data_IF_307761694899
#
_entry.id   IF_307761694899
#
_cell.length_a   1.000
_cell.length_b   1.000
_cell.length_c   1.000
_cell.angle_alpha   90.00
_cell.angle_beta   90.00
_cell.angle_gamma   90.00
#
_symmetry.space_group_name_H-M   'P 1'
#
loop_
_entity.id
_entity.type
_entity.pdbx_description
1 polymer ?
#
# COMPACT_ATOMS: atom_id res chain seq x y z
N UNK A 1 -6.88 -8.76 -7.32
CA UNK A 1 -7.64 -8.85 -8.56
C UNK A 1 -9.22 -8.16 -8.52
N UNK A 2 -9.69 -7.86 -9.26
CA UNK A 2 -11.42 -7.36 -9.29
C UNK A 2 -12.42 -8.24 -9.47
N UNK A 3 -12.84 -8.92 -8.78
CA UNK A 3 -14.14 -9.93 -9.00
C UNK A 3 -15.50 -9.52 -9.13
N UNK A 4 -16.45 -9.58 -9.98
CA UNK A 4 -17.63 -8.89 -9.88
C UNK A 4 -18.75 -10.13 -10.50
N UNK A 5 -19.62 -10.30 -9.28
CA UNK A 5 -20.60 -11.04 -9.19
C UNK A 5 -22.29 -10.33 -9.33
N UNK A 6 -22.75 -11.31 -10.06
CA UNK A 6 -23.98 -10.68 -10.32
C UNK A 6 -25.03 -11.25 -9.38
N UNK A 7 -26.05 -10.39 -8.86
CA UNK A 7 -27.04 -10.86 -7.70
C UNK A 7 -28.70 -10.10 -8.48
N UNK A 8 -29.62 -10.75 -8.24
CA UNK A 8 -31.18 -10.35 -8.41
C UNK A 8 -31.88 -9.89 -7.38
N UNK A 9 -31.59 -11.02 -5.95
CA UNK A 9 -32.39 -11.29 -5.03
C UNK A 9 -31.16 -10.46 -3.94
N UNK A 10 -32.37 -10.05 -2.61
CA UNK A 10 -31.36 -9.85 -1.31
C UNK A 10 -30.56 -10.65 -0.85
N UNK A 11 -31.16 -12.14 -0.99
CA UNK A 11 -31.02 -13.44 -0.20
C UNK A 11 -29.37 -13.76 -1.44
N UNK A 12 -29.42 -13.79 -2.29
CA UNK A 12 -28.15 -13.46 -3.21
C UNK A 12 -27.24 -12.99 -2.91
N UNK A 13 -27.88 -11.76 -2.46
CA UNK A 13 -26.52 -10.60 -1.79
C UNK A 13 -25.74 -10.89 -1.11
N UNK A 14 -26.48 -11.31 0.23
CA UNK A 14 -26.02 -12.10 1.36
C UNK A 14 -25.23 -13.21 1.37
N UNK A 15 -25.62 -14.02 0.65
CA UNK A 15 -24.62 -15.08 0.38
C UNK A 15 -23.78 -15.01 -0.42
N UNK A 16 -23.38 -14.11 -1.35
CA UNK A 16 -22.20 -13.55 -1.99
C UNK A 16 -21.12 -12.72 -1.17
N UNK A 17 -21.55 -12.07 -0.22
CA UNK A 17 -21.14 -10.93 0.70
C UNK A 17 -20.52 -12.36 1.43
N UNK A 18 -21.20 -13.33 2.71
CA UNK A 18 -20.61 -14.32 3.13
C UNK A 18 -20.03 -15.01 2.48
N UNK A 19 -19.64 -15.58 1.35
CA UNK A 19 -19.08 -16.82 0.22
C UNK A 19 -17.65 -15.93 0.46
N UNK A 20 -17.54 -14.56 0.20
CA UNK A 20 -16.26 -13.65 -0.59
C UNK A 20 -15.74 -12.89 1.08
N UNK A 21 -15.71 -13.66 2.21
CA UNK A 21 -15.46 -12.81 3.48
C UNK A 21 -13.80 -12.68 3.25
N UNK A 22 -13.07 -13.55 2.65
CA UNK A 22 -11.62 -13.75 2.07
C UNK A 22 -11.38 -12.20 1.06
N UNK A 23 -12.37 -11.93 0.86
CA UNK A 23 -12.39 -10.12 -0.21
C UNK A 23 -12.55 -9.39 0.17
N UNK A 24 -11.86 -8.04 0.22
CA UNK A 24 -12.60 -6.80 0.07
C UNK A 24 -13.72 -6.34 -0.48
N UNK A 25 -14.56 -5.89 -0.36
CA UNK A 25 -15.63 -5.37 -0.75
C UNK A 25 -15.89 -4.00 -1.53
N UNK A 26 -15.73 -3.62 -2.70
CA UNK A 26 -14.96 -2.85 -3.00
C UNK A 26 -16.26 -2.03 -4.05
N UNK A 27 -17.09 -2.10 -4.44
CA UNK A 27 -18.52 -1.50 -4.31
C UNK A 27 -19.69 -2.09 -4.89
N UNK A 28 -21.08 -1.73 -5.20
CA UNK A 28 -22.03 -2.26 -5.92
C UNK A 28 -22.61 -1.44 -6.77
N UNK A 29 -22.69 -2.26 -7.89
CA UNK A 29 -23.38 -1.47 -9.59
C UNK A 29 -25.03 -2.20 -9.85
N UNK A 30 -25.29 -0.75 -9.55
CA UNK A 30 -26.91 -1.43 -10.43
C UNK A 30 -27.18 -0.79 -11.68
N UNK A 31 -27.17 -1.65 -13.03
CA UNK A 31 -27.30 -1.49 -14.07
C UNK A 31 -28.19 -2.17 -14.60
N UNK A 32 -28.89 -1.86 -16.01
CA UNK A 32 -30.17 -2.04 -16.42
C UNK A 32 -29.91 -3.35 -16.61
N UNK A 33 -28.86 -4.34 -16.61
CA UNK A 33 -28.51 -5.93 -16.97
C UNK A 33 -28.84 -6.51 -15.71
N UNK A 34 -28.49 -5.90 -14.30
CA UNK A 34 -29.27 -6.68 -13.23
C UNK A 34 -28.24 -5.36 -11.91
N UNK A 35 -27.93 -6.27 -10.60
CA UNK A 35 -26.99 -6.08 -9.36
C UNK A 35 -25.61 -6.07 -9.47
N UNK A 36 -24.82 -5.84 -9.27
CA UNK A 36 -23.35 -6.62 -9.12
C UNK A 36 -22.67 -6.48 -8.00
N UNK A 37 -21.73 -7.15 -7.52
CA UNK A 37 -21.03 -6.57 -5.98
C UNK A 37 -19.84 -6.72 -7.21
N UNK A 38 -18.62 -5.96 -6.52
CA UNK A 38 -16.93 -6.09 -6.67
C UNK A 38 -16.52 -5.75 -5.71
N UNK A 39 -15.48 -7.13 -5.54
CA UNK A 39 -14.72 -7.59 -4.55
C UNK A 39 -13.29 -7.67 -5.11
N UNK A 40 -12.20 -7.46 -4.01
CA UNK A 40 -10.99 -7.21 -4.86
C UNK A 40 -10.16 -7.74 -3.67
N UNK A 41 -9.20 -8.63 -4.16
CA UNK A 41 -8.27 -9.01 -2.50
C UNK A 41 -7.62 -8.25 -2.08
N UNK A 42 -7.46 -9.10 -0.37
CA UNK A 42 -6.92 -7.85 0.18
C UNK A 42 -5.31 -7.93 0.12
N UNK A 43 -4.99 -7.22 -0.92
CA UNK A 43 -3.50 -7.15 -0.93
C UNK A 43 -3.04 -5.94 0.79
N UNK A 44 -2.21 -7.31 1.60
CA UNK A 44 -1.59 -6.44 1.95
C UNK A 44 -0.34 -5.56 2.03
N UNK A 45 -1.30 -3.95 2.15
CA UNK A 45 -0.07 -3.08 2.25
C UNK A 45 0.38 -3.27 3.09
N UNK A 46 1.67 -3.48 3.06
CA UNK A 46 2.94 -3.69 4.02
C UNK A 46 3.53 -2.29 3.69
N UNK A 47 2.65 -1.79 4.97
CA UNK A 47 3.67 0.51 4.90
C UNK A 47 4.76 -0.05 5.51
N UNK A 48 5.85 -0.01 4.82
CA UNK A 48 7.15 0.44 5.29
C UNK A 48 7.43 1.32 5.58
N UNK A 49 7.70 1.71 6.79
CA UNK A 49 7.92 3.02 7.51
C UNK A 49 9.04 4.12 7.17
N UNK A 50 8.98 5.20 6.45
CA UNK A 50 9.61 5.83 5.94
C UNK A 50 10.41 6.45 6.83
N UNK A 51 10.87 6.11 8.20
CA UNK A 51 11.80 6.69 8.69
C UNK A 51 13.08 6.59 9.06
N UNK A 52 13.93 7.13 8.77
CA UNK A 52 15.44 7.37 8.61
C UNK A 52 16.00 6.40 7.25
N UNK A 53 15.95 7.54 6.37
CA UNK A 53 17.42 7.59 5.55
C UNK A 53 17.55 9.01 5.67
N UNK A 54 18.38 9.65 7.08
CA UNK A 54 18.38 10.97 6.65
C UNK A 54 19.70 11.19 7.71
N UNK A 55 20.10 9.91 8.21
CA UNK A 55 21.36 10.27 8.96
C UNK A 55 22.72 9.61 8.66
N UNK A 56 23.22 9.23 7.06
CA UNK A 56 24.08 9.41 6.40
C UNK A 56 24.93 10.53 5.92
N UNK A 57 24.15 11.23 4.96
CA UNK A 57 24.84 12.06 4.80
C UNK A 57 25.63 13.38 5.33
N UNK A 58 25.34 13.85 6.87
CA UNK A 58 25.52 14.79 7.40
C UNK A 58 27.16 14.17 8.46
N UNK A 59 26.87 12.91 8.54
CA UNK A 59 28.40 12.18 8.83
C UNK A 59 29.75 12.08 8.32
N UNK A 60 29.35 12.36 7.16
CA UNK A 60 30.52 12.06 6.02
C UNK A 60 30.89 13.62 6.05
N UNK A 61 30.21 14.50 5.40
CA UNK A 61 30.91 16.26 6.00
C UNK A 61 31.64 16.45 6.51
N UNK A 62 31.63 15.88 8.15
CA UNK A 62 32.27 16.22 9.26
C UNK A 62 33.53 15.76 9.14
N UNK A 63 33.32 14.10 8.34
CA UNK A 63 34.64 13.76 8.48
C UNK A 63 35.66 13.67 7.35
N UNK A 64 35.26 14.69 6.01
CA UNK A 64 35.93 15.35 5.11
C UNK A 64 36.87 16.45 5.69
N UNK A 65 35.87 16.85 6.53
CA UNK A 65 36.54 18.62 7.10
C UNK A 65 37.76 18.24 7.93
N UNK A 66 37.57 17.48 9.03
CA UNK A 66 38.96 16.76 9.86
C UNK A 66 40.01 15.97 8.88
N UNK A 67 39.65 15.42 7.80
CA UNK A 67 40.82 15.02 7.23
C UNK A 67 41.35 16.24 6.23
N UNK A 68 40.78 17.05 5.43
CA UNK A 68 41.64 18.34 4.85
C UNK A 68 42.43 18.84 5.60
N UNK A 69 41.53 19.75 7.04
CA UNK A 69 42.28 19.97 8.42
C UNK A 69 43.75 19.50 8.64
N UNK A 70 43.90 18.52 8.78
CA UNK A 70 44.90 17.54 8.93
C UNK A 70 46.27 17.31 8.03
N UNK A 71 45.23 17.43 6.87
CA UNK A 71 46.71 16.98 5.28
C UNK A 71 47.19 18.52 5.34
N UNK A 72 46.39 19.61 5.63
CA UNK A 72 46.96 21.13 5.40
C UNK A 72 47.30 21.96 6.40
N UNK A 73 47.53 21.55 7.81
CA UNK A 73 48.25 21.85 8.94
C UNK A 73 49.43 21.05 9.15
N UNK A 74 50.22 20.28 7.97
CA UNK A 74 51.35 19.86 8.29
C UNK A 74 52.45 20.41 7.40
N UNK A 75 52.84 21.75 8.07
CA UNK A 75 54.47 22.61 7.79
C UNK A 75 54.35 23.43 8.71
#
# INVERSE_FOLDING_TARGET
MKYRFQYQTPEERENLIQGNKDKRLVGEENITEGNFLIFDDMEEMIAVPRQRIESLEASQADQDELIMTALLGGN
#
